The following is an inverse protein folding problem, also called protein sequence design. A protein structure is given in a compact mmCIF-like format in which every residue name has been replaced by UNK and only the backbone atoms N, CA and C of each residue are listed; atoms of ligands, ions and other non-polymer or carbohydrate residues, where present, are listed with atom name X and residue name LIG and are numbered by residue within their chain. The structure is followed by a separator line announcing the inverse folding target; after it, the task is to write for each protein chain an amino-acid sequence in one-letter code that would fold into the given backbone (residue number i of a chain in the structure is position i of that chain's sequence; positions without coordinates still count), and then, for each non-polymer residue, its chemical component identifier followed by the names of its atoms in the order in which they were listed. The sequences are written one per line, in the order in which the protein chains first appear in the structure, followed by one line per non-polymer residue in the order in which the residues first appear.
data_IF_975160944181
#
_entry.id   IF_975160944181
#
_cell.length_a   1.000
_cell.length_b   1.000
_cell.length_c   1.000
_cell.angle_alpha   90.00
_cell.angle_beta   90.00
_cell.angle_gamma   90.00
#
_symmetry.space_group_name_H-M   'P 1'
#
loop_
_entity.id
_entity.type
_entity.pdbx_description
1 polymer ?
#
# COMPACT_ATOMS: atom_id res chain seq x y z
N UNK A 1 5.29 6.19 -90.02
CA UNK A 1 6.39 6.42 -91.23
C UNK A 1 6.48 7.39 -91.52
N UNK A 2 7.68 8.30 -90.98
CA UNK A 2 8.74 8.58 -91.72
C UNK A 2 8.66 9.78 -92.64
N UNK A 3 8.72 11.14 -92.23
CA UNK A 3 9.79 11.69 -92.34
C UNK A 3 10.11 12.46 -93.85
N UNK A 4 9.87 13.89 -94.15
CA UNK A 4 10.59 15.06 -94.09
C UNK A 4 10.51 15.12 -95.71
N UNK A 5 11.29 16.06 -96.15
CA UNK A 5 11.52 16.48 -97.27
C UNK A 5 10.93 17.98 -97.83
N UNK A 6 11.00 18.76 -98.27
CA UNK A 6 11.84 19.96 -98.17
C UNK A 6 11.56 20.32 -99.81
N UNK A 7 11.53 21.41 -100.11
CA UNK A 7 11.81 22.65 -101.22
C UNK A 7 11.68 23.75 -101.22
N UNK A 8 12.10 25.01 -101.19
CA UNK A 8 12.04 26.70 -101.03
C UNK A 8 11.94 26.33 -102.66
N UNK A 9 10.93 27.49 -103.15
CA UNK A 9 10.86 28.81 -103.48
C UNK A 9 10.05 29.55 -104.56
N UNK A 10 10.15 30.65 -104.54
CA UNK A 10 9.71 31.51 -105.48
C UNK A 10 8.57 32.66 -105.16
N UNK A 11 8.63 33.41 -104.75
CA UNK A 11 8.29 35.08 -104.88
C UNK A 11 7.70 35.66 -106.01
N UNK A 12 6.03 36.13 -105.31
CA UNK A 12 5.82 36.86 -105.97
C UNK A 12 5.11 38.26 -105.31
N UNK A 13 5.73 39.43 -105.62
CA UNK A 13 5.45 41.08 -104.68
C UNK A 13 3.89 41.49 -105.07
N UNK A 14 3.22 42.05 -104.03
CA UNK A 14 2.24 42.93 -104.56
C UNK A 14 2.02 43.97 -102.80
N UNK A 15 2.10 45.11 -103.12
CA UNK A 15 2.42 46.60 -102.53
C UNK A 15 1.01 46.48 -102.02
N UNK A 16 0.87 46.76 -100.88
CA UNK A 16 -0.46 47.47 -100.32
C UNK A 16 0.22 48.14 -99.28
N UNK A 17 -0.64 49.48 -98.60
CA UNK A 17 -0.12 50.72 -98.19
C UNK A 17 -0.56 50.66 -96.62
N UNK A 18 0.40 51.23 -95.85
CA UNK A 18 0.12 51.19 -94.08
C UNK A 18 -0.47 53.18 -94.37
N UNK A 19 -1.98 52.70 -93.54
CA UNK A 19 -3.05 54.12 -93.23
C UNK A 19 -2.27 54.16 -91.39
N UNK A 20 -1.31 54.99 -91.17
CA UNK A 20 -1.24 55.76 -90.00
C UNK A 20 -2.48 56.10 -89.41
N UNK A 21 -2.60 55.76 -88.06
CA UNK A 21 -3.94 56.25 -87.23
C UNK A 21 -3.22 57.18 -86.15
N UNK A 22 -3.27 58.55 -86.46
CA UNK A 22 -3.09 59.54 -85.41
C UNK A 22 -4.39 58.88 -84.50
N UNK A 23 -4.13 58.91 -83.01
CA UNK A 23 -4.69 59.28 -82.07
C UNK A 23 -4.77 60.51 -81.34
N UNK A 24 -6.14 61.00 -81.45
CA UNK A 24 -6.61 61.66 -80.24
C UNK A 24 -6.42 62.09 -79.10
N UNK A 25 -5.29 62.63 -78.56
CA UNK A 25 -5.32 62.68 -76.88
C UNK A 25 -6.18 63.06 -76.45
N UNK A 26 -7.45 62.71 -75.73
CA UNK A 26 -8.37 63.34 -74.98
C UNK A 26 -7.76 63.64 -73.28
N UNK A 27 -7.51 64.94 -72.86
CA UNK A 27 -7.52 64.96 -71.81
C UNK A 27 -8.98 65.10 -70.97
N UNK A 28 -8.67 64.16 -70.20
CA UNK A 28 -9.33 63.69 -69.07
C UNK A 28 -9.03 63.95 -67.74
N UNK A 29 -9.46 65.65 -66.91
CA UNK A 29 -9.05 65.76 -65.63
C UNK A 29 -9.52 64.73 -64.69
N UNK A 30 -8.70 64.15 -64.38
CA UNK A 30 -9.01 63.36 -62.97
C UNK A 30 -9.66 64.12 -62.24
N UNK A 31 -11.02 63.35 -61.32
CA UNK A 31 -12.19 64.17 -60.75
C UNK A 31 -11.62 62.95 -59.49
N UNK A 32 -11.34 63.83 -58.02
CA UNK A 32 -11.11 63.66 -57.14
C UNK A 32 -12.01 62.70 -56.38
N UNK A 33 -13.24 63.08 -56.78
CA UNK A 33 -14.33 62.54 -56.37
C UNK A 33 -14.69 60.89 -56.52
N UNK A 34 -13.56 60.34 -57.47
CA UNK A 34 -13.70 58.92 -57.77
C UNK A 34 -12.29 58.07 -57.02
N UNK A 35 -11.62 58.84 -56.03
CA UNK A 35 -10.46 58.41 -54.97
C UNK A 35 -11.09 57.96 -53.99
N UNK A 36 -12.37 58.58 -53.63
CA UNK A 36 -13.26 58.55 -52.39
C UNK A 36 -13.78 57.21 -52.17
N UNK A 37 -14.65 56.09 -53.41
CA UNK A 37 -15.13 55.59 -52.74
C UNK A 37 -14.12 53.91 -53.23
N UNK A 38 -13.27 54.42 -54.42
CA UNK A 38 -11.61 53.41 -54.15
C UNK A 38 -11.15 53.36 -52.82
N UNK A 39 -10.76 54.67 -51.90
CA UNK A 39 -10.13 54.39 -50.69
C UNK A 39 -11.55 53.98 -49.87
N UNK A 40 -12.86 53.77 -49.65
CA UNK A 40 -13.99 53.14 -49.15
C UNK A 40 -13.69 51.58 -49.27
N UNK A 41 -13.71 50.96 -50.66
CA UNK A 41 -13.45 49.85 -51.00
C UNK A 41 -12.17 49.26 -50.55
N UNK A 42 -11.38 50.04 -50.48
CA UNK A 42 -9.55 49.33 -49.88
C UNK A 42 -9.61 49.28 -48.17
N UNK A 43 -10.64 50.20 -47.46
CA UNK A 43 -11.20 50.30 -46.29
C UNK A 43 -11.80 49.05 -46.16
N UNK A 44 -12.81 49.26 -46.49
CA UNK A 44 -13.64 47.82 -46.17
C UNK A 44 -13.01 46.38 -46.67
N UNK A 45 -12.18 46.10 -47.37
CA UNK A 45 -11.47 44.93 -47.87
C UNK A 45 -10.45 44.62 -46.65
N UNK A 46 -9.34 46.10 -46.28
CA UNK A 46 -8.78 45.99 -45.47
C UNK A 46 -9.82 45.81 -44.06
N UNK A 47 -10.71 46.50 -43.41
CA UNK A 47 -11.33 45.64 -42.38
C UNK A 47 -11.71 44.37 -42.39
N UNK A 48 -12.42 44.20 -43.91
CA UNK A 48 -12.63 42.39 -43.88
C UNK A 48 -11.23 41.39 -44.22
N UNK A 49 -10.69 41.96 -43.88
CA UNK A 49 -9.17 41.31 -44.14
C UNK A 49 -8.51 40.97 -42.71
N UNK A 50 -8.78 41.96 -42.03
CA UNK A 50 -8.06 42.04 -40.58
C UNK A 50 -9.22 41.74 -39.64
N UNK A 51 -10.36 42.14 -39.63
CA UNK A 51 -11.51 41.40 -38.70
C UNK A 51 -11.97 39.92 -39.16
N UNK A 52 -12.90 39.99 -40.07
CA UNK A 52 -13.40 38.58 -40.42
C UNK A 52 -12.39 37.54 -40.33
N UNK A 53 -11.51 37.91 -41.68
CA UNK A 53 -10.44 36.44 -41.39
C UNK A 53 -9.82 35.64 -40.27
N UNK A 54 -9.49 36.70 -39.32
CA UNK A 54 -8.78 35.68 -37.90
C UNK A 54 -9.95 35.03 -37.39
N UNK A 55 -10.88 35.56 -37.14
CA UNK A 55 -12.23 34.70 -36.82
C UNK A 55 -13.05 33.79 -37.79
N UNK A 56 -12.58 33.83 -38.27
CA UNK A 56 -12.90 32.46 -39.47
C UNK A 56 -11.87 31.37 -39.23
N UNK A 57 -10.73 31.56 -39.10
CA UNK A 57 -9.55 30.49 -38.79
C UNK A 57 -10.06 30.40 -37.48
N UNK A 58 -10.07 31.26 -36.28
CA UNK A 58 -10.71 30.50 -35.12
C UNK A 58 -11.59 29.88 -34.63
N UNK A 59 -12.83 30.33 -35.42
CA UNK A 59 -14.01 29.59 -35.66
C UNK A 59 -13.88 27.89 -36.31
N UNK A 60 -13.22 27.60 -36.97
CA UNK A 60 -13.02 26.34 -37.98
C UNK A 60 -12.28 25.94 -37.06
N UNK A 61 -10.80 26.18 -36.72
CA UNK A 61 -10.49 25.53 -35.39
C UNK A 61 -10.88 25.23 -34.27
N UNK A 62 -11.92 25.77 -33.72
CA UNK A 62 -12.89 25.19 -32.70
C UNK A 62 -13.22 24.01 -33.40
N UNK A 63 -14.41 24.11 -34.29
CA UNK A 63 -15.16 23.26 -34.35
C UNK A 63 -14.98 22.33 -34.95
N UNK A 64 -13.60 22.28 -35.62
CA UNK A 64 -12.44 20.89 -36.14
C UNK A 64 -12.37 19.95 -34.62
N UNK A 65 -12.13 20.87 -33.35
CA UNK A 65 -11.36 20.15 -32.35
C UNK A 65 -12.87 19.50 -31.50
N UNK A 66 -14.17 20.65 -31.75
CA UNK A 66 -15.00 19.83 -30.89
C UNK A 66 -15.81 18.55 -31.56
N UNK A 67 -15.73 18.45 -33.10
CA UNK A 67 -16.57 17.47 -33.91
C UNK A 67 -14.95 16.17 -33.40
N UNK A 68 -14.10 16.33 -33.66
CA UNK A 68 -12.90 15.20 -33.59
C UNK A 68 -13.07 14.70 -32.52
N UNK A 69 -13.36 15.57 -30.77
CA UNK A 69 -13.51 14.51 -29.21
C UNK A 69 -14.59 14.48 -29.03
N UNK A 70 -15.74 14.82 -30.14
CA UNK A 70 -17.37 13.95 -29.99
C UNK A 70 -17.18 12.45 -30.65
N UNK A 71 -16.51 12.29 -32.03
CA UNK A 71 -15.72 11.20 -32.69
C UNK A 71 -14.97 10.47 -31.94
N UNK A 72 -14.42 10.62 -30.82
CA UNK A 72 -13.55 10.14 -29.39
C UNK A 72 -12.25 9.87 -30.26
N UNK A 73 -12.22 10.74 -30.95
CA UNK A 73 -10.37 11.08 -31.24
C UNK A 73 -9.34 12.20 -30.10
N UNK A 74 -8.46 11.79 -30.06
CA UNK A 74 -7.78 12.09 -28.97
C UNK A 74 -6.83 13.27 -30.43
N UNK A 75 -6.96 14.26 -29.99
CA UNK A 75 -6.34 15.35 -30.95
C UNK A 75 -5.37 16.66 -29.84
N UNK A 76 -4.01 16.09 -30.47
CA UNK A 76 -2.91 16.88 -29.76
C UNK A 76 -2.83 18.36 -30.19
N UNK A 77 -3.38 18.31 -31.67
CA UNK A 77 -3.40 19.96 -32.36
C UNK A 77 -3.97 20.27 -33.46
N UNK A 78 -4.63 21.19 -33.81
CA UNK A 78 -5.43 21.55 -34.59
C UNK A 78 -5.12 23.13 -34.80
N UNK A 79 -4.45 23.54 -36.47
CA UNK A 79 -4.00 24.86 -36.65
C UNK A 79 -5.12 24.76 -38.24
N UNK A 80 -5.30 26.23 -38.39
CA UNK A 80 -6.14 26.51 -39.65
C UNK A 80 -5.40 27.81 -40.15
N UNK A 81 -4.56 27.38 -41.18
CA UNK A 81 -3.91 28.74 -42.16
C UNK A 81 -4.29 29.01 -43.34
N UNK A 82 -5.60 30.01 -43.64
CA UNK A 82 -6.06 30.30 -44.78
C UNK A 82 -6.73 29.49 -45.51
N UNK A 83 -6.59 28.45 -46.38
CA UNK A 83 -7.28 27.37 -46.72
C UNK A 83 -6.81 25.62 -46.53
N UNK A 84 -5.35 25.56 -45.34
CA UNK A 84 -5.07 24.85 -45.35
C UNK A 84 -5.41 24.14 -43.44
N UNK A 85 -6.21 22.85 -43.02
CA UNK A 85 -6.64 22.43 -41.97
C UNK A 85 -5.53 21.38 -41.55
N UNK A 86 -4.31 21.91 -40.65
CA UNK A 86 -3.60 20.22 -40.16
C UNK A 86 -4.17 20.00 -38.69
N UNK A 87 -3.95 18.89 -39.15
CA UNK A 87 -4.39 18.03 -37.65
C UNK A 87 -3.67 16.93 -36.85
N UNK A 88 -3.57 16.65 -36.12
CA UNK A 88 -2.12 15.84 -35.82
C UNK A 88 -3.50 15.10 -34.72
N UNK A 89 -3.71 13.82 -34.70
CA UNK A 89 -4.31 13.26 -34.25
C UNK A 89 -3.37 11.70 -33.24
N UNK A 90 -4.39 11.10 -32.61
CA UNK A 90 -3.57 9.88 -32.06
C UNK A 90 -4.75 8.87 -32.49
N UNK A 91 -4.64 8.00 -33.16
CA UNK A 91 -5.76 7.14 -33.85
C UNK A 91 -4.87 5.84 -35.15
N UNK A 92 -5.59 4.73 -35.14
CA UNK A 92 -4.98 4.12 -36.49
C UNK A 92 -5.71 4.79 -37.60
N UNK A 93 -4.31 3.82 -38.68
CA UNK A 93 -4.99 4.24 -40.09
C UNK A 93 -5.92 3.49 -40.75
N UNK A 94 -6.92 4.26 -41.35
CA UNK A 94 -7.98 3.66 -41.92
C UNK A 94 -9.30 3.73 -40.66
N UNK A 95 -9.60 4.42 -39.92
CA UNK A 95 -10.16 4.76 -38.93
C UNK A 95 -11.34 5.90 -39.66
N UNK A 96 -12.63 5.32 -40.08
CA UNK A 96 -13.37 6.08 -41.49
C UNK A 96 -14.20 7.15 -40.70
N UNK A 97 -14.35 7.21 -38.85
CA UNK A 97 -14.38 8.35 -38.44
C UNK A 97 -13.29 9.67 -38.37
N UNK A 98 -12.09 9.55 -38.67
CA UNK A 98 -11.13 10.50 -38.58
C UNK A 98 -11.74 10.79 -40.09
N UNK A 99 -12.02 10.80 -41.02
CA UNK A 99 -12.04 10.87 -42.78
C UNK A 99 -13.70 11.51 -42.59
N UNK A 100 -14.20 10.89 -41.97
CA UNK A 100 -15.53 11.37 -41.73
C UNK A 100 -15.44 12.98 -41.14
N UNK A 101 -15.03 12.78 -39.79
CA UNK A 101 -14.84 14.22 -39.03
C UNK A 101 -14.11 15.34 -39.67
N UNK A 102 -13.07 14.93 -40.53
CA UNK A 102 -12.29 15.68 -41.38
C UNK A 102 -12.83 16.44 -42.33
N UNK A 103 -13.63 15.57 -43.22
CA UNK A 103 -14.58 15.89 -44.39
C UNK A 103 -15.56 16.92 -43.37
N UNK A 104 -16.23 16.89 -42.35
CA UNK A 104 -16.63 17.70 -41.82
C UNK A 104 -17.28 18.42 -41.56
N UNK A 105 -15.42 18.94 -40.83
CA UNK A 105 -14.79 19.99 -40.63
C UNK A 105 -14.40 21.01 -41.55
N UNK A 106 -14.69 20.78 -42.57
CA UNK A 106 -13.86 21.12 -44.05
C UNK A 106 -15.29 22.20 -44.69
N UNK A 107 -16.43 22.15 -43.71
CA UNK A 107 -17.58 22.75 -43.90
C UNK A 107 -17.68 24.10 -43.35
N UNK A 108 -17.96 24.93 -44.35
CA UNK A 108 -18.53 26.34 -43.44
C UNK A 108 -19.73 27.36 -43.87
N UNK A 109 -20.21 27.76 -42.97
CA UNK A 109 -21.32 28.89 -43.22
C UNK A 109 -21.08 29.79 -43.47
N UNK A 110 -21.13 30.73 -44.69
CA UNK A 110 -21.07 31.71 -45.16
C UNK A 110 -22.31 33.03 -45.13
N UNK A 111 -22.24 33.91 -45.04
CA UNK A 111 -23.28 35.11 -45.33
C UNK A 111 -23.71 34.71 -46.64
N UNK A 112 -23.41 33.65 -47.62
CA UNK A 112 -23.80 33.52 -49.36
C UNK A 112 -24.11 32.16 -49.14
N UNK A 113 -24.21 31.57 -48.13
CA UNK A 113 -24.81 30.06 -47.60
C UNK A 113 -23.50 29.06 -47.49
N UNK A 114 -23.33 27.72 -47.78
CA UNK A 114 -22.82 26.98 -47.31
C UNK A 114 -21.14 27.00 -48.29
N UNK A 115 -20.33 27.59 -47.87
CA UNK A 115 -19.00 27.38 -48.57
C UNK A 115 -17.74 26.15 -47.93
N UNK A 116 -16.94 25.78 -48.83
CA UNK A 116 -16.10 24.78 -48.57
C UNK A 116 -14.60 25.64 -48.17
N UNK A 117 -14.49 26.13 -46.77
CA UNK A 117 -13.48 26.88 -46.55
C UNK A 117 -11.82 26.44 -46.58
N UNK A 118 -11.66 25.26 -46.74
CA UNK A 118 -10.67 24.81 -46.76
C UNK A 118 -10.49 23.18 -47.81
N UNK A 119 -9.42 23.44 -49.24
CA UNK A 119 -9.54 22.22 -50.36
C UNK A 119 -8.46 21.34 -49.85
N UNK A 120 -7.82 21.12 -48.86
CA UNK A 120 -6.73 20.42 -48.35
C UNK A 120 -7.08 20.23 -46.73
N UNK A 121 -6.65 19.03 -46.20
CA UNK A 121 -6.41 18.46 -44.82
C UNK A 121 -4.98 17.76 -44.72
N UNK A 122 -4.65 18.13 -43.86
CA UNK A 122 -3.08 17.15 -43.07
C UNK A 122 -3.67 16.48 -42.00
N UNK A 123 -3.73 14.69 -42.08
CA UNK A 123 -3.80 14.49 -40.69
C UNK A 123 -2.20 13.93 -40.68
N UNK A 124 -1.70 13.38 -39.59
CA UNK A 124 -0.61 13.11 -38.46
C UNK A 124 -1.06 12.30 -38.05
N UNK A 125 -1.03 10.96 -38.28
CA UNK A 125 -1.65 10.08 -36.99
C UNK A 125 -0.32 9.54 -36.41
N UNK A 126 -0.68 9.30 -35.09
CA UNK A 126 0.25 8.87 -34.01
C UNK A 126 0.00 7.90 -34.05
N UNK A 127 0.85 6.91 -34.19
CA UNK A 127 0.36 5.41 -33.55
C UNK A 127 -0.21 5.61 -32.13
N UNK A 128 -1.09 4.64 -31.80
CA UNK A 128 -1.51 4.73 -30.46
C UNK A 128 -0.70 3.80 -29.58
N UNK A 129 -0.09 4.50 -28.25
CA UNK A 129 1.22 3.97 -27.78
C UNK A 129 0.67 2.11 -27.31
N UNK A 130 1.13 1.22 -27.84
CA UNK A 130 0.61 -0.34 -27.75
C UNK A 130 0.18 -0.63 -26.89
N UNK A 131 -1.00 -1.04 -26.34
CA UNK A 131 -1.27 -1.36 -25.49
C UNK A 131 -0.48 -2.53 -24.85
N UNK A 132 0.01 -2.55 -23.57
CA UNK A 132 0.93 -3.08 -23.00
C UNK A 132 -0.09 -4.55 -22.73
N UNK A 133 0.02 -5.28 -23.14
CA UNK A 133 -0.70 -6.35 -22.96
C UNK A 133 -0.23 -6.64 -21.39
N UNK A 134 -1.55 -7.05 -20.66
CA UNK A 134 -0.83 -6.86 -19.52
C UNK A 134 -0.62 -8.34 -18.99
N UNK A 135 0.71 -8.50 -18.40
CA UNK A 135 1.02 -9.99 -17.89
C UNK A 135 0.01 -10.66 -17.44
N UNK A 136 -0.13 -12.21 -17.89
CA UNK A 136 -0.88 -13.09 -17.23
C UNK A 136 -0.58 -13.27 -15.95
N UNK A 137 -2.10 -13.51 -15.12
CA UNK A 137 -1.40 -13.64 -13.68
C UNK A 137 -0.56 -14.82 -13.36
N UNK A 138 0.17 -14.67 -11.83
CA UNK A 138 1.40 -16.04 -11.54
C UNK A 138 1.13 -15.93 -10.00
N UNK A 139 1.66 -17.54 -10.11
CA UNK A 139 1.71 -17.53 -7.95
C UNK A 139 3.16 -16.96 -7.92
N UNK A 140 2.94 -16.11 -6.63
CA UNK A 140 4.13 -15.18 -5.90
C UNK A 140 4.29 -16.01 -4.38
N UNK A 141 5.37 -16.09 -4.28
CA UNK A 141 5.63 -16.94 -2.95
C UNK A 141 6.35 -15.75 -1.99
N UNK A 142 5.68 -15.64 -0.46
CA UNK A 142 6.77 -14.99 0.45
C UNK A 142 6.27 -16.05 1.63
N UNK A 143 7.88 -15.39 2.73
CA UNK A 143 8.00 -15.81 3.60
C UNK A 143 8.18 -15.39 4.99
N UNK A 144 7.26 -14.70 6.01
CA UNK A 144 7.59 -14.03 7.26
C UNK A 144 8.34 -15.13 8.10
N UNK A 145 9.41 -14.93 8.39
CA UNK A 145 10.10 -15.45 9.79
C UNK A 145 9.76 -14.32 11.23
N UNK A 146 8.96 -15.12 11.93
CA UNK A 146 9.41 -14.48 13.34
C UNK A 146 10.45 -14.81 14.50
N UNK A 147 11.39 -14.00 14.86
CA UNK A 147 12.03 -14.41 16.14
C UNK A 147 12.02 -13.27 16.98
N UNK A 148 10.97 -13.50 18.03
CA UNK A 148 11.31 -12.92 19.25
C UNK A 148 11.08 -11.43 19.42
N UNK A 149 11.44 -10.30 18.82
CA UNK A 149 11.07 -8.90 18.57
C UNK A 149 11.35 -8.52 17.03
N UNK A 150 12.23 -9.58 16.59
CA UNK A 150 11.86 -9.28 14.92
C UNK A 150 11.29 -10.07 13.82
N UNK A 151 11.21 -9.46 12.20
CA UNK A 151 10.37 -10.22 11.52
C UNK A 151 11.56 -10.06 10.36
N UNK A 152 11.41 -11.21 9.26
CA UNK A 152 12.16 -11.16 8.51
C UNK A 152 11.25 -11.59 7.03
N UNK A 153 10.77 -10.66 6.21
CA UNK A 153 10.15 -10.52 5.32
C UNK A 153 11.16 -11.16 3.91
N UNK A 154 11.21 -12.51 3.29
CA UNK A 154 11.30 -12.81 2.25
C UNK A 154 10.87 -13.07 1.09
N UNK A 155 11.46 -12.90 -0.44
CA UNK A 155 10.33 -13.41 -1.35
C UNK A 155 9.70 -12.83 -2.22
N UNK A 156 8.62 -12.70 -3.19
CA UNK A 156 8.67 -12.16 -4.51
C UNK A 156 7.02 -11.20 -4.37
N UNK A 157 6.77 -10.18 -4.47
CA UNK A 157 5.44 -9.41 -4.29
C UNK A 157 4.89 -9.07 -5.28
N UNK A 158 3.62 -8.80 -5.76
CA UNK A 158 3.43 -8.49 -7.15
C UNK A 158 3.79 -7.10 -7.63
N UNK A 159 3.74 -6.28 -6.76
CA UNK A 159 3.93 -4.77 -6.70
C UNK A 159 4.44 -3.67 -5.40
N UNK A 160 4.64 -2.65 -6.04
CA UNK A 160 5.30 -1.95 -4.84
C UNK A 160 4.23 -1.47 -3.81
N UNK A 161 2.82 -1.86 -4.29
CA UNK A 161 1.61 -1.57 -3.02
C UNK A 161 2.17 -2.18 -2.03
N UNK A 162 1.70 -3.42 -2.44
CA UNK A 162 1.81 -4.90 -1.27
C UNK A 162 3.08 -4.64 -0.87
N UNK A 163 4.11 -4.14 -1.56
CA UNK A 163 5.80 -4.39 -0.82
C UNK A 163 5.84 -3.33 0.48
N UNK A 164 5.17 -1.73 0.20
CA UNK A 164 5.23 -1.21 0.83
C UNK A 164 4.25 -1.17 2.12
N UNK A 165 2.98 -2.12 1.90
CA UNK A 165 2.17 -2.37 3.07
C UNK A 165 2.67 -3.32 3.90
N UNK A 166 3.04 -4.20 3.43
CA UNK A 166 3.84 -5.29 4.12
C UNK A 166 5.10 -5.15 4.87
N UNK A 167 6.21 -4.12 4.46
CA UNK A 167 7.17 -3.11 5.21
C UNK A 167 6.54 -1.81 6.22
N UNK A 168 5.42 -1.61 5.83
CA UNK A 168 4.75 -0.89 6.63
C UNK A 168 4.30 -1.79 8.03
N UNK A 169 3.42 -2.31 7.87
CA UNK A 169 2.94 -3.64 8.35
C UNK A 169 3.48 -3.47 9.74
N UNK A 170 5.20 -4.86 9.45
CA UNK A 170 6.12 -5.10 10.34
C UNK A 170 6.67 -3.67 10.60
N UNK A 171 7.31 -2.84 10.43
CA UNK A 171 7.72 -1.81 10.74
C UNK A 171 7.12 -0.96 12.38
N UNK A 172 5.40 -1.12 12.01
CA UNK A 172 4.87 -0.89 12.81
C UNK A 172 4.27 -1.87 14.26
N UNK A 173 5.09 -3.42 13.78
CA UNK A 173 4.15 -4.26 14.49
C UNK A 173 5.42 -5.32 15.53
N UNK A 174 6.50 -4.70 14.49
CA UNK A 174 7.83 -5.52 15.60
C UNK A 174 9.04 -4.49 15.08
N UNK A 175 10.15 -5.23 17.04
CA UNK A 175 10.82 -3.80 16.71
C UNK A 175 12.10 -3.74 16.29
N UNK A 176 12.69 -4.80 15.18
CA UNK A 176 13.36 -4.90 14.27
C UNK A 176 12.79 -5.89 13.09
N UNK A 177 13.20 -5.16 11.85
CA UNK A 177 12.85 -5.71 10.90
C UNK A 177 13.91 -5.92 9.48
N UNK A 178 13.65 -7.18 8.85
CA UNK A 178 14.32 -7.75 7.60
C UNK A 178 13.78 -7.83 6.63
N UNK A 179 14.14 -6.96 5.80
CA UNK A 179 13.13 -7.09 4.27
C UNK A 179 14.00 -7.16 3.47
N UNK A 180 13.95 -8.43 2.71
CA UNK A 180 14.29 -9.37 1.56
C UNK A 180 13.60 -9.58 0.83
N UNK A 181 12.32 -8.87 0.36
CA UNK A 181 11.50 -8.63 -0.86
C UNK A 181 11.55 -7.91 -1.94
N UNK A 182 11.43 -8.85 -3.27
CA UNK A 182 11.61 -8.04 -4.18
C UNK A 182 10.28 -8.24 -4.89
N UNK A 183 10.23 -6.83 -5.78
CA UNK A 183 9.24 -6.94 -6.86
C UNK A 183 8.81 -7.53 -7.96
N UNK A 184 8.04 -8.21 -8.85
CA UNK A 184 8.06 -8.41 -10.20
C UNK A 184 7.08 -7.55 -10.76
N UNK A 185 6.59 -6.71 -10.17
CA UNK A 185 5.65 -5.90 -11.28
C UNK A 185 4.32 -6.88 -12.35
N UNK A 186 3.91 -8.16 -11.62
CA UNK A 186 3.19 -8.78 -12.44
C UNK A 186 1.98 -9.65 -11.46
N UNK A 187 0.56 -9.68 -12.03
CA UNK A 187 -0.41 -9.57 -11.20
C UNK A 187 -0.34 -11.01 -10.20
N UNK A 188 -0.36 -11.32 -9.00
CA UNK A 188 -0.75 -12.35 -8.52
C UNK A 188 -1.82 -12.95 -8.46
N UNK A 189 -1.94 -14.16 -8.71
CA UNK A 189 -3.32 -15.26 -8.53
C UNK A 189 -3.59 -15.02 -7.27
N UNK A 190 -4.88 -15.36 -7.01
CA UNK A 190 -5.63 -15.77 -4.95
C UNK A 190 -5.87 -14.51 -4.54
N UNK A 191 -5.74 -14.89 -3.08
CA UNK A 191 -5.83 -13.65 -2.55
C UNK A 191 -4.59 -12.77 -1.87
N UNK A 192 -3.49 -12.56 -2.61
CA UNK A 192 -2.16 -12.72 -2.11
C UNK A 192 -2.38 -11.75 -1.27
N UNK A 193 -2.51 -9.91 -1.36
CA UNK A 193 -2.55 -9.15 -0.62
C UNK A 193 -2.89 -9.56 0.47
N UNK A 194 -4.13 -10.25 0.91
CA UNK A 194 -4.83 -10.83 2.10
C UNK A 194 -4.53 -11.30 2.71
N UNK A 195 -3.61 -12.68 2.22
CA UNK A 195 -2.55 -13.42 2.53
C UNK A 195 -1.42 -12.77 3.55
N UNK A 196 -0.53 -11.58 2.56
CA UNK A 196 0.06 -11.37 3.06
C UNK A 196 0.33 -10.40 4.61
N UNK A 197 -1.01 -9.23 4.40
CA UNK A 197 -1.56 -9.14 5.75
C UNK A 197 -2.14 -9.72 6.79
N UNK A 198 -2.35 -11.30 6.51
CA UNK A 198 -2.57 -12.19 7.40
C UNK A 198 -1.58 -12.67 8.06
N UNK A 199 -0.47 -13.27 7.22
CA UNK A 199 1.12 -13.40 7.87
C UNK A 199 1.04 -13.35 8.68
N UNK A 200 1.38 -11.67 8.83
CA UNK A 200 2.17 -10.58 9.45
C UNK A 200 1.40 -10.46 10.35
N UNK A 201 0.24 -10.13 10.23
CA UNK A 201 -0.94 -10.33 11.99
C UNK A 201 -1.26 -11.36 12.46
N UNK A 202 -0.49 -13.14 11.87
CA UNK A 202 -0.66 -14.21 12.66
C UNK A 202 0.85 -14.22 13.63
N UNK A 203 1.99 -13.58 12.63
CA UNK A 203 3.00 -13.11 13.23
C UNK A 203 3.49 -12.58 14.24
N UNK A 204 2.92 -11.28 14.07
CA UNK A 204 2.58 -10.61 15.57
C UNK A 204 2.37 -11.32 16.87
N UNK A 205 2.00 -12.62 16.42
CA UNK A 205 1.16 -13.18 17.68
C UNK A 205 2.52 -14.75 18.42
N UNK A 206 2.93 -14.92 17.19
CA UNK A 206 4.17 -16.22 17.27
C UNK A 206 5.23 -15.91 18.36
N UNK A 207 5.45 -16.28 19.39
CA UNK A 207 6.88 -15.96 20.36
C UNK A 207 8.01 -16.36 18.77
N UNK A 208 7.68 -17.51 18.43
CA UNK A 208 8.62 -17.58 17.19
C UNK A 208 8.34 -18.76 16.05
N UNK A 209 8.51 -18.26 14.56
CA UNK A 209 7.29 -19.00 13.48
C UNK A 209 7.69 -18.88 12.09
N UNK A 210 7.24 -19.44 11.26
CA UNK A 210 6.98 -18.95 10.39
C UNK A 210 5.39 -18.75 9.59
N UNK A 211 5.10 -17.59 8.80
CA UNK A 211 4.27 -17.88 7.81
C UNK A 211 4.07 -17.51 6.73
N UNK A 212 3.89 -18.39 5.71
CA UNK A 212 4.42 -18.44 4.33
C UNK A 212 3.17 -18.75 3.14
N UNK A 213 3.18 -18.01 2.03
CA UNK A 213 2.35 -18.34 1.14
C UNK A 213 3.14 -18.89 0.18
N UNK A 214 2.59 -20.14 -0.34
CA UNK A 214 2.74 -20.65 -1.07
C UNK A 214 1.80 -21.68 -1.93
N UNK A 215 1.83 -21.97 -3.18
CA UNK A 215 0.39 -22.76 -4.06
C UNK A 215 -0.73 -22.05 -3.62
N UNK A 216 -0.34 -21.11 -3.63
CA UNK A 216 -2.03 -20.25 -3.08
C UNK A 216 -2.42 -20.25 -1.73
N UNK A 217 -2.06 -21.03 -1.13
CA UNK A 217 -2.40 -21.18 0.07
C UNK A 217 -1.44 -20.35 1.62
N UNK A 218 -2.11 -20.11 2.81
CA UNK A 218 -1.04 -19.39 3.75
C UNK A 218 -0.82 -20.43 4.93
N UNK A 219 -0.05 -21.28 4.75
CA UNK A 219 0.99 -22.16 5.64
C UNK A 219 1.72 -21.69 7.01
N UNK A 220 1.28 -21.85 7.91
CA UNK A 220 1.62 -21.31 9.52
C UNK A 220 2.51 -22.58 10.18
N UNK A 221 3.60 -21.97 10.96
CA UNK A 221 4.33 -22.70 11.68
C UNK A 221 4.53 -22.01 12.64
N UNK A 222 5.14 -22.83 14.14
CA UNK A 222 6.09 -22.08 14.91
C UNK A 222 5.56 -22.30 16.41
N UNK A 223 5.86 -21.47 17.24
CA UNK A 223 5.61 -21.51 18.80
C UNK A 223 4.67 -20.25 19.27
N UNK A 224 3.64 -20.62 20.18
CA UNK A 224 2.58 -19.36 20.81
C UNK A 224 2.54 -19.78 22.22
N UNK A 225 2.11 -18.22 22.62
CA UNK A 225 2.17 -18.41 24.29
C UNK A 225 0.69 -18.92 23.91
N UNK A 226 -0.07 -19.54 25.63
CA UNK A 226 -1.07 -19.98 26.10
C UNK A 226 -2.49 -18.83 25.59
N UNK A 227 -1.95 -17.46 26.24
CA UNK A 227 -2.93 -16.56 26.13
C UNK A 227 -3.32 -15.79 24.14
N UNK A 228 -2.25 -16.24 23.10
CA UNK A 228 -2.63 -15.78 22.47
C UNK A 228 -2.48 -16.87 21.29
N UNK A 229 -2.94 -18.31 21.58
CA UNK A 229 -3.46 -18.99 20.63
C UNK A 229 -4.65 -18.79 19.68
N UNK A 230 -5.33 -18.13 20.37
CA UNK A 230 -6.89 -18.01 20.25
C UNK A 230 -6.86 -16.67 19.10
N UNK A 231 -6.10 -15.49 19.14
CA UNK A 231 -5.70 -14.86 18.47
C UNK A 231 -5.20 -15.25 16.97
N UNK A 232 -4.22 -15.96 17.30
CA UNK A 232 -3.38 -16.53 16.04
C UNK A 232 -4.31 -17.24 14.82
N UNK A 233 -5.18 -18.39 15.98
CA UNK A 233 -6.41 -18.67 15.29
C UNK A 233 -7.09 -18.28 14.68
N UNK A 234 -7.77 -17.24 14.81
CA UNK A 234 -8.85 -16.36 14.45
C UNK A 234 -8.34 -15.55 13.33
N UNK A 235 -6.94 -14.64 13.44
CA UNK A 235 -6.38 -14.60 12.49
C UNK A 235 -6.03 -15.24 11.53
N UNK A 236 -5.69 -16.34 11.21
CA UNK A 236 -5.35 -17.53 10.50
C UNK A 236 -6.65 -18.23 9.82
N UNK A 237 -7.85 -18.13 10.44
CA UNK A 237 -9.35 -18.40 9.85
C UNK A 237 -9.68 -17.33 8.87
N UNK A 238 -9.58 -15.75 8.84
CA UNK A 238 -9.79 -14.44 7.76
C UNK A 238 -9.81 -15.59 6.08
N UNK A 239 -8.86 -16.06 5.99
CA UNK A 239 -9.12 -16.88 5.10
C UNK A 239 -9.67 -18.53 5.00
N UNK A 240 -10.40 -18.33 4.06
CA UNK A 240 -11.36 -19.91 3.95
C UNK A 240 -10.61 -20.87 3.67
N UNK A 241 -10.88 -22.60 3.65
CA UNK A 241 -10.18 -23.31 3.26
C UNK A 241 -10.56 -23.75 1.87
N UNK A 242 -9.44 -23.72 1.12
CA UNK A 242 -9.84 -23.96 -0.01
C UNK A 242 -9.66 -22.51 -0.83
N UNK A 243 -9.60 -21.59 -0.01
CA UNK A 243 -9.37 -20.44 -0.52
C UNK A 243 -7.93 -19.09 -0.31
N UNK A 244 -6.89 -19.75 0.14
CA UNK A 244 -5.68 -19.16 0.69
C UNK A 244 -5.42 -19.46 1.98
N UNK A 245 -6.46 -20.50 2.73
CA UNK A 245 -6.41 -21.26 3.67
C UNK A 245 -5.01 -22.59 3.77
N UNK A 246 -4.21 -22.25 3.83
CA UNK A 246 -3.30 -24.20 4.18
C UNK A 246 -3.45 -24.12 5.56
N UNK A 247 -1.85 -24.96 5.63
CA UNK A 247 -1.86 -26.10 7.48
C UNK A 247 -1.15 -24.67 7.80
N UNK A 248 -2.00 -25.28 9.42
CA UNK A 248 -2.07 -24.63 10.55
C UNK A 248 -0.98 -25.55 12.05
N UNK A 249 0.30 -25.52 12.19
CA UNK A 249 0.91 -26.23 12.95
C UNK A 249 1.85 -25.42 13.79
N UNK A 250 1.22 -24.91 15.31
CA UNK A 250 1.70 -24.12 16.05
C UNK A 250 1.62 -25.24 17.13
N UNK A 251 2.76 -24.63 18.25
CA UNK A 251 3.30 -25.38 19.41
C UNK A 251 2.73 -24.48 20.58
N UNK A 252 2.02 -24.91 21.15
CA UNK A 252 1.25 -24.16 22.56
C UNK A 252 2.64 -24.00 23.45
N UNK A 253 3.13 -23.04 24.19
CA UNK A 253 4.21 -22.74 25.22
C UNK A 253 3.20 -22.35 26.51
N UNK A 254 2.99 -23.00 27.59
CA UNK A 254 2.24 -21.85 28.98
C UNK A 254 3.74 -21.89 29.61
N UNK A 255 4.43 -21.03 29.05
CA UNK A 255 5.03 -19.79 30.32
C UNK A 255 4.52 -19.89 31.46
N UNK A 256 3.43 -19.80 32.37
CA UNK A 256 3.12 -19.85 33.45
C UNK A 256 2.99 -20.80 34.23
N UNK A 257 2.65 -21.85 33.72
CA UNK A 257 2.74 -23.73 34.03
C UNK A 257 4.51 -24.05 33.96
N UNK A 258 5.10 -23.58 33.08
CA UNK A 258 6.66 -23.95 33.20
C UNK A 258 7.04 -23.37 34.37
N UNK A 259 6.86 -22.10 34.50
CA UNK A 259 7.37 -21.05 35.40
C UNK A 259 6.72 -21.73 37.25
N UNK A 260 5.76 -22.26 37.27
CA UNK A 260 4.90 -22.85 38.52
C UNK A 260 5.63 -23.74 38.74
N UNK A 261 6.05 -25.02 37.85
CA UNK A 261 6.61 -26.44 38.14
C UNK A 261 7.90 -25.88 38.48
N UNK A 262 8.74 -25.14 37.90
CA UNK A 262 10.33 -24.72 38.21
C UNK A 262 10.32 -23.91 39.65
N UNK A 263 8.90 -22.91 39.84
CA UNK A 263 8.98 -22.83 41.29
C UNK A 263 8.43 -24.07 42.41
N UNK A 264 7.66 -25.20 41.95
CA UNK A 264 7.15 -26.03 42.91
C UNK A 264 8.47 -26.92 43.30
N UNK A 265 9.36 -26.86 42.11
CA UNK A 265 10.45 -27.74 42.00
C UNK A 265 11.69 -27.58 42.82
N UNK A 266 11.71 -26.14 42.79
CA UNK A 266 12.92 -25.63 43.85
C UNK A 266 12.08 -25.64 45.48
N UNK A 267 11.07 -25.42 45.71
CA UNK A 267 10.45 -25.57 46.95
C UNK A 267 10.84 -27.27 47.54
N UNK A 268 10.28 -28.24 46.76
CA UNK A 268 10.52 -29.35 46.50
C UNK A 268 10.57 -29.54 48.13
N UNK A 269 11.39 -30.09 48.80
CA UNK A 269 11.42 -30.08 50.59
C UNK A 269 12.28 -29.11 51.19
N UNK A 270 12.38 -28.17 50.88
CA UNK A 270 12.72 -26.52 51.17
C UNK A 270 11.99 -26.03 51.61
N UNK A 271 12.12 -24.82 52.44
CA UNK A 271 11.38 -23.52 52.37
C UNK A 271 11.83 -22.71 53.11
N UNK A 272 10.98 -21.36 52.73
CA UNK A 272 11.62 -20.44 53.14
C UNK A 272 11.36 -20.53 54.51
N UNK A 273 12.53 -20.21 55.96
CA UNK A 273 12.40 -19.91 57.21
C UNK A 273 12.66 -19.05 57.34
N UNK A 274 11.66 -18.53 58.20
CA UNK A 274 11.71 -17.03 59.45
C UNK A 274 11.71 -17.46 60.83
N UNK A 275 11.95 -16.46 61.51
CA UNK A 275 12.65 -16.51 62.95
C UNK A 275 10.88 -16.65 63.40
N UNK A 276 10.85 -16.76 64.65
CA UNK A 276 9.55 -17.19 65.35
C UNK A 276 8.36 -16.26 65.38
N UNK A 277 7.16 -16.09 65.24
CA UNK A 277 6.11 -15.00 65.04
C UNK A 277 6.74 -13.78 64.06
N UNK A 278 7.87 -13.96 63.14
CA UNK A 278 8.16 -12.86 62.43
C UNK A 278 8.20 -12.94 60.98
N UNK A 279 8.59 -11.84 60.41
CA UNK A 279 8.72 -11.67 58.87
C UNK A 279 10.01 -12.40 58.79
N UNK A 280 11.17 -11.84 59.70
CA UNK A 280 12.52 -11.82 59.42
C UNK A 280 13.13 -13.11 58.91
N UNK A 281 13.01 -13.22 57.79
CA UNK A 281 14.30 -14.61 57.06
C UNK A 281 15.26 -14.91 57.40
N UNK A 282 15.10 -16.50 58.11
CA UNK A 282 16.53 -17.03 57.98
C UNK A 282 17.64 -17.00 57.35
N UNK A 283 18.58 -17.07 57.81
CA UNK A 283 20.22 -16.74 56.58
C UNK A 283 20.17 -18.67 56.05
N UNK A 284 19.39 -19.10 56.92
CA UNK A 284 19.27 -20.46 56.09
C UNK A 284 18.57 -20.63 54.76
N UNK A 285 18.05 -19.95 54.30
CA UNK A 285 17.10 -19.50 53.19
C UNK A 285 17.69 -18.62 52.31
N UNK A 286 18.80 -18.21 52.21
CA UNK A 286 19.12 -17.99 51.05
C UNK A 286 19.66 -18.47 50.26
N UNK A 287 20.66 -19.50 49.75
CA UNK A 287 20.22 -20.36 48.57
C UNK A 287 18.94 -20.60 47.97
N UNK A 288 17.99 -20.88 48.72
CA UNK A 288 16.82 -20.96 48.22
C UNK A 288 16.27 -19.81 47.70
N UNK A 289 16.34 -18.56 48.05
CA UNK A 289 16.19 -17.30 47.42
C UNK A 289 16.78 -16.69 45.85
N UNK A 290 18.22 -17.36 45.85
CA UNK A 290 18.94 -16.88 44.99
C UNK A 290 18.80 -17.75 43.85
N UNK A 291 18.08 -19.37 44.30
CA UNK A 291 17.45 -20.35 43.11
C UNK A 291 16.00 -19.80 42.94
N UNK A 292 15.44 -19.21 43.90
CA UNK A 292 14.13 -18.43 43.00
C UNK A 292 14.30 -17.40 42.18
N UNK A 293 14.95 -16.03 42.81
CA UNK A 293 15.42 -15.82 42.12
C UNK A 293 15.97 -15.99 40.52
N UNK A 294 16.81 -17.08 40.71
CA UNK A 294 17.47 -17.29 39.14
C UNK A 294 16.13 -17.72 38.05
N UNK A 295 15.22 -18.57 38.94
CA UNK A 295 13.89 -19.10 38.00
C UNK A 295 12.90 -17.36 37.69
N UNK A 296 12.97 -16.82 38.82
CA UNK A 296 12.08 -15.16 37.71
C UNK A 296 12.74 -14.68 37.43
N UNK A 297 13.86 -14.72 37.21
CA UNK A 297 14.57 -14.48 36.08
C UNK A 297 14.41 -14.26 34.57
N UNK A 298 14.23 -15.66 34.62
CA UNK A 298 13.73 -16.56 33.50
C UNK A 298 11.99 -16.88 33.32
N UNK A 299 11.16 -16.51 34.21
CA UNK A 299 9.59 -16.53 34.29
C UNK A 299 9.41 -15.16 33.45
N UNK A 300 8.69 -14.91 32.23
CA UNK A 300 8.11 -13.77 31.90
C UNK A 300 7.34 -13.66 32.74
N UNK A 301 6.46 -11.85 32.39
CA UNK A 301 5.27 -11.29 33.41
C UNK A 301 5.57 -11.24 34.60
N UNK A 302 4.20 -11.15 35.65
CA UNK A 302 3.86 -11.12 36.80
C UNK A 302 4.23 -12.17 37.76
N UNK A 303 4.57 -12.21 38.97
CA UNK A 303 4.97 -13.27 39.78
C UNK A 303 4.03 -12.90 41.43
N UNK A 304 3.27 -13.94 41.68
CA UNK A 304 2.46 -13.78 42.64
C UNK A 304 3.29 -14.20 43.97
N UNK A 305 3.83 -13.95 45.05
CA UNK A 305 4.17 -14.61 46.40
C UNK A 305 3.59 -14.62 46.94
N UNK A 306 2.85 -15.45 47.73
CA UNK A 306 1.80 -16.03 48.30
C UNK A 306 2.35 -16.20 49.30
N UNK A 307 1.85 -15.99 50.80
CA UNK A 307 2.46 -16.21 51.98
C UNK A 307 0.65 -16.47 52.95
N UNK A 308 1.10 -17.87 53.62
CA UNK A 308 0.33 -18.37 54.06
C UNK A 308 0.56 -18.96 55.80
N UNK A 309 -0.22 -19.38 56.46
CA UNK A 309 0.16 -20.04 58.11
C UNK A 309 -0.83 -20.83 58.27
N UNK A 310 -0.57 -21.75 59.73
CA UNK A 310 -1.50 -22.81 59.98
C UNK A 310 -2.76 -22.43 60.74
N UNK A 311 -3.64 -22.94 61.28
CA UNK A 311 -4.84 -22.72 61.80
C UNK A 311 -4.77 -21.98 62.88
N UNK A 312 -3.63 -22.01 63.94
CA UNK A 312 -3.20 -21.40 65.35
C UNK A 312 -3.34 -19.78 65.31
N UNK A 313 -3.74 -19.09 66.46
CA UNK A 313 -3.88 -17.99 66.18
C UNK A 313 -5.54 -16.88 65.95
N UNK A 314 -5.11 -15.87 65.99
CA UNK A 314 -6.45 -15.26 65.34
C UNK A 314 -5.93 -14.95 63.88
N UNK A 315 -7.22 -14.89 63.22
CA UNK A 315 -7.08 -14.98 61.77
C UNK A 315 -6.33 -13.62 61.22
N UNK A 316 -7.04 -12.40 61.85
CA UNK A 316 -6.57 -11.15 61.51
C UNK A 316 -5.07 -11.26 61.58
N UNK A 317 -4.51 -11.80 62.63
CA UNK A 317 -2.79 -12.30 63.07
C UNK A 317 -2.32 -12.65 61.83
N UNK A 318 -3.12 -13.97 61.62
CA UNK A 318 -2.43 -15.24 60.41
C UNK A 318 -2.39 -14.10 58.97
N UNK A 319 -3.36 -13.46 59.06
CA UNK A 319 -3.35 -12.69 57.70
C UNK A 319 -2.31 -11.75 57.46
N UNK A 320 -2.24 -11.06 58.52
CA UNK A 320 -1.22 -9.66 58.68
C UNK A 320 0.20 -10.78 58.61
N UNK A 321 0.48 -11.65 59.05
CA UNK A 321 1.90 -12.79 59.29
C UNK A 321 2.37 -12.68 57.58
N UNK A 322 1.36 -13.51 57.01
CA UNK A 322 0.91 -13.96 55.87
C UNK A 322 1.40 -12.85 55.35
N UNK A 323 1.22 -12.02 54.91
CA UNK A 323 1.35 -10.92 53.93
C UNK A 323 2.54 -10.50 54.27
N UNK A 324 3.22 -9.75 55.66
CA UNK A 324 4.34 -9.53 56.15
C UNK A 324 5.36 -10.43 55.84
N UNK A 325 5.61 -11.82 55.45
CA UNK A 325 6.38 -12.50 55.36
C UNK A 325 6.48 -12.81 53.54
N UNK A 326 5.40 -12.93 52.81
CA UNK A 326 5.36 -12.39 51.45
C UNK A 326 6.16 -11.20 50.68
N UNK A 327 6.22 -10.27 51.83
CA UNK A 327 6.63 -8.48 51.31
C UNK A 327 8.18 -8.64 51.65
N UNK A 328 8.66 -9.82 52.65
CA UNK A 328 9.98 -9.54 52.93
C UNK A 328 10.62 -10.36 51.96
N UNK A 329 10.40 -11.93 51.38
CA UNK A 329 10.50 -12.67 50.36
C UNK A 329 10.40 -11.68 48.87
N UNK A 330 9.33 -10.96 49.06
CA UNK A 330 9.60 -10.26 47.65
C UNK A 330 10.74 -8.79 47.99
N UNK A 331 10.96 -8.26 48.85
CA UNK A 331 12.15 -7.78 48.91
C UNK A 331 13.43 -8.30 48.95
N UNK A 332 13.66 -9.12 49.45
CA UNK A 332 14.82 -10.15 48.86
C UNK A 332 15.20 -10.29 47.57
N UNK A 333 13.62 -10.88 47.00
CA UNK A 333 14.07 -11.08 45.38
C UNK A 333 14.27 -9.92 44.56
N UNK A 334 13.72 -8.99 44.86
CA UNK A 334 14.14 -7.36 44.47
C UNK A 334 15.81 -7.25 44.66
N UNK A 335 16.02 -7.11 45.83
CA UNK A 335 17.74 -7.04 46.42
C UNK A 335 18.58 -8.21 45.33
N UNK A 336 17.85 -9.35 44.99
CA UNK A 336 18.60 -10.15 43.92
C UNK A 336 18.22 -9.69 42.54
N UNK A 337 17.90 -8.82 42.25
CA UNK A 337 18.03 -8.03 40.42
C UNK A 337 17.05 -8.51 39.91
N UNK A 338 15.33 -9.26 40.49
CA UNK A 338 14.02 -8.69 39.83
C UNK A 338 13.22 -7.66 40.43
N UNK A 339 12.68 -7.31 39.04
CA UNK A 339 12.20 -5.94 38.65
C UNK A 339 10.81 -6.10 40.19
N UNK A 340 10.93 -4.70 40.52
CA UNK A 340 9.89 -5.09 41.96
C UNK A 340 8.68 -4.92 40.74
N UNK A 341 8.15 -4.21 39.20
CA UNK A 341 7.08 -4.31 39.05
C UNK A 341 6.50 -5.46 38.73
N UNK A 342 7.33 -6.32 38.67
CA UNK A 342 6.74 -7.87 38.34
C UNK A 342 6.59 -8.62 39.37
N UNK A 343 6.76 -8.50 40.75
CA UNK A 343 6.18 -9.09 42.19
C UNK A 343 5.22 -8.47 42.73
N UNK A 344 4.13 -9.01 43.26
CA UNK A 344 2.77 -9.33 43.84
C UNK A 344 3.27 -9.66 45.52
N UNK A 345 3.04 -9.26 46.25
CA UNK A 345 3.11 -10.09 47.78
C UNK A 345 1.44 -10.16 48.22
N UNK A 346 1.00 -11.19 48.12
CA UNK A 346 -0.33 -11.05 49.32
C UNK A 346 -0.19 -12.34 49.74
N UNK A 347 -0.81 -11.71 51.48
CA UNK A 347 -1.27 -12.86 52.40
C UNK A 347 -2.29 -13.55 52.16
N UNK A 348 -2.73 -15.02 52.31
CA UNK A 348 -3.82 -15.63 52.34
C UNK A 348 -4.20 -16.29 53.74
N UNK A 349 -3.45 -15.73 55.03
CA UNK A 349 -3.56 -16.36 56.42
C UNK A 349 -3.67 -18.15 56.52
N UNK A 350 -4.52 -18.23 56.74
CA UNK A 350 -5.04 -19.88 56.81
C UNK A 350 -5.56 -20.20 55.99
N UNK A 351 -6.51 -19.46 54.97
CA UNK A 351 -7.83 -19.54 54.29
C UNK A 351 -8.04 -20.64 53.23
N UNK A 352 -6.35 -20.92 52.98
CA UNK A 352 -5.73 -21.76 51.89
C UNK A 352 -4.87 -22.86 52.03
N UNK A 353 -5.45 -24.18 53.45
CA UNK A 353 -4.40 -24.80 53.84
C UNK A 353 -4.35 -26.17 52.37
N UNK A 354 -3.30 -26.44 52.39
CA UNK A 354 -3.45 -27.49 51.81
C UNK A 354 -2.94 -29.25 52.46
N UNK A 355 -2.95 -29.33 53.62
CA UNK A 355 -2.39 -30.11 54.52
C UNK A 355 -3.80 -30.16 55.80
N UNK A 356 -4.04 -31.12 56.47
CA UNK A 356 -4.90 -31.18 57.49
C UNK A 356 -4.01 -30.38 59.13
N UNK A 357 -4.69 -29.15 59.47
CA UNK A 357 -4.04 -28.45 60.38
C UNK A 357 -4.51 -29.16 61.73
N UNK A 358 -5.42 -30.22 61.70
CA UNK A 358 -5.22 -31.20 63.38
C UNK A 358 -3.95 -31.75 63.91
N UNK A 359 -2.90 -31.91 62.44
CA UNK A 359 -2.13 -32.83 62.96
C UNK A 359 -0.68 -31.71 62.86
N UNK A 360 0.64 -31.86 63.26
CA UNK A 360 1.23 -31.10 63.46
C UNK A 360 2.64 -31.13 62.02
N UNK A 361 2.45 -32.09 61.69
CA UNK A 361 2.89 -32.12 59.90
C UNK A 361 2.16 -31.33 59.06
N UNK A 362 0.82 -31.09 58.77
CA UNK A 362 -0.23 -30.30 58.24
C UNK A 362 0.28 -28.76 58.47
N UNK A 363 -0.04 -28.80 59.82
CA UNK A 363 0.35 -27.53 60.10
C UNK A 363 2.03 -27.07 59.46
N UNK A 364 2.87 -27.69 59.30
CA UNK A 364 4.10 -27.16 58.89
C UNK A 364 3.85 -27.15 57.72
N UNK A 365 3.61 -27.62 57.01
CA UNK A 365 2.83 -27.51 55.03
C UNK A 365 1.83 -26.46 54.62
N UNK A 366 1.11 -25.95 56.13
CA UNK A 366 -0.11 -24.74 55.63
C UNK A 366 1.35 -23.86 55.90
N UNK A 367 2.42 -23.66 56.82
CA UNK A 367 3.29 -22.49 56.90
C UNK A 367 4.31 -22.40 55.98
N UNK A 368 3.68 -22.28 54.57
CA UNK A 368 4.89 -21.65 53.30
C UNK A 368 4.43 -20.48 52.78
N UNK A 369 5.98 -20.05 51.88
CA UNK A 369 5.37 -18.87 50.85
C UNK A 369 5.26 -20.06 49.24
N UNK A 370 4.33 -19.51 48.50
CA UNK A 370 4.33 -20.06 47.03
C UNK A 370 4.31 -19.14 46.33
N UNK A 371 5.32 -18.89 44.91
CA UNK A 371 5.22 -18.16 44.08
C UNK A 371 4.51 -18.69 42.76
N UNK A 372 3.99 -18.43 42.01
CA UNK A 372 2.85 -18.37 41.41
C UNK A 372 3.33 -17.48 40.18
N UNK A 373 2.73 -17.69 38.87
CA UNK A 373 2.72 -16.46 37.66
C UNK A 373 1.52 -16.39 37.37
N UNK A 374 1.57 -15.10 37.21
CA UNK A 374 -0.29 -14.45 38.03
C UNK A 374 -0.94 -14.83 35.87
N UNK A 375 -2.09 -15.39 36.64
CA UNK A 375 -2.87 -15.73 34.80
C UNK A 375 -3.99 -14.54 34.48
N UNK A 376 -3.91 -13.86 33.66
CA UNK A 376 -5.17 -12.73 33.30
C UNK A 376 -6.06 -13.73 33.04
N UNK A 377 -7.15 -13.29 33.99
CA UNK A 377 -8.13 -14.28 33.70
C UNK A 377 -9.21 -15.78 34.84
N UNK A 378 -8.20 -16.03 35.50
CA UNK A 378 -8.14 -16.93 36.26
C UNK A 378 -8.87 -16.38 37.88
N UNK A 379 -8.67 -15.30 37.90
CA UNK A 379 -9.07 -14.87 39.51
C UNK A 379 -10.68 -14.86 39.98
#
# INVERSE_FOLDING_TARGET
MTSSDGMAASTIRKKVTRRYWRREETDRRWSPIAVIPLLGLAVLFLIGAAVVAPGIEEDVSRRVHEELQAAGVAVSNVQSSGQLVSVVAEALPGDAKIIKAVAKATECESIFGRLTCPTSARVRLVEPKSAVVAPEPRAHEFVVIKSDDSVTLTGEVPDLEVHDRMVGIAGQRFGRVTNELSVSNEPATGPYSRAATQALAVAEHLVNGRASWTGDQLHVTGVVGADHLNQVREQFNVLRNGAGRGSFNVQVIDYAMQCDEQFQEAFGTSTIRFATASATIDSASEQLLEQLASIASQCPGVLVIEGHTDSRGEEGMNLALSRARAIAVQNSLIDLGIDRDRLIAIGYGETRPIADNSTASGRERNRRIAIVSDRPGER
#
